data_IF_253943997332
#
_entry.id   IF_253943997332
#
_cell.length_a   1.000
_cell.length_b   1.000
_cell.length_c   1.000
_cell.angle_alpha   90.00
_cell.angle_beta   90.00
_cell.angle_gamma   90.00
#
_symmetry.space_group_name_H-M   'P 1'
#
loop_
_entity.id
_entity.type
_entity.pdbx_description
1 polymer ?
#
# COMPACT_ATOMS: atom_id res chain seq x y z
N UNK A 1 7.43 20.18 -39.41
CA UNK A 1 8.27 20.64 -40.78
C UNK A 1 7.64 19.56 -41.47
N UNK A 2 6.68 20.01 -42.68
CA UNK A 2 6.09 18.64 -43.55
C UNK A 2 7.05 18.09 -44.47
N UNK A 3 8.00 18.05 -44.24
CA UNK A 3 9.18 17.45 -45.37
C UNK A 3 9.96 15.88 -44.56
N UNK A 4 9.14 15.65 -43.57
CA UNK A 4 9.54 14.22 -43.18
C UNK A 4 8.05 13.81 -43.11
N UNK A 5 7.45 13.51 -43.79
CA UNK A 5 5.63 12.78 -44.37
C UNK A 5 6.17 11.29 -45.13
N UNK A 6 7.72 11.61 -45.54
CA UNK A 6 8.25 10.04 -46.70
C UNK A 6 8.96 9.23 -45.64
N UNK A 7 9.41 9.74 -44.35
CA UNK A 7 10.64 8.85 -43.57
C UNK A 7 9.63 8.36 -43.01
N UNK A 8 8.85 7.02 -43.01
CA UNK A 8 7.95 6.27 -42.45
C UNK A 8 9.15 5.49 -41.54
N UNK A 9 9.31 6.42 -40.07
CA UNK A 9 10.20 5.52 -38.52
C UNK A 9 8.75 5.48 -37.68
N UNK A 10 8.16 4.50 -37.64
CA UNK A 10 6.90 4.35 -36.41
C UNK A 10 7.75 3.75 -35.32
N UNK A 11 7.19 4.44 -34.40
CA UNK A 11 7.32 3.45 -33.03
C UNK A 11 7.32 1.73 -33.01
N UNK A 12 7.90 1.24 -33.01
CA UNK A 12 7.77 -0.35 -33.41
C UNK A 12 9.01 -1.17 -34.09
N UNK A 13 9.49 0.00 -34.75
CA UNK A 13 10.17 -0.47 -36.18
C UNK A 13 11.42 -0.84 -35.25
N UNK A 14 12.13 -1.61 -36.05
CA UNK A 14 13.62 -2.51 -35.48
C UNK A 14 14.38 -2.88 -36.78
N UNK A 15 15.65 -2.08 -36.51
CA UNK A 15 16.76 -2.70 -37.19
C UNK A 15 18.04 -3.54 -36.94
N UNK A 16 18.26 -4.32 -37.37
CA UNK A 16 19.50 -4.75 -36.84
C UNK A 16 20.43 -4.06 -35.87
N UNK A 17 21.15 -4.13 -35.15
CA UNK A 17 21.65 -3.16 -34.12
C UNK A 17 23.21 -2.50 -34.64
N UNK A 18 23.92 -3.61 -35.51
CA UNK A 18 24.83 -3.55 -36.51
C UNK A 18 25.16 -2.59 -37.84
N UNK A 19 23.31 -2.98 -37.96
CA UNK A 19 23.47 -1.56 -39.45
C UNK A 19 22.93 0.23 -39.17
N UNK A 20 23.00 0.38 -37.62
CA UNK A 20 22.64 1.29 -37.22
C UNK A 20 23.54 2.18 -36.98
N UNK A 21 23.49 3.85 -37.16
CA UNK A 21 24.24 4.75 -36.72
C UNK A 21 24.59 4.65 -34.90
N UNK A 22 23.21 4.70 -34.21
CA UNK A 22 23.50 4.36 -32.74
C UNK A 22 24.56 3.50 -32.37
N UNK A 23 24.75 2.51 -32.78
CA UNK A 23 25.33 1.06 -32.40
C UNK A 23 27.06 1.47 -32.52
N UNK A 24 26.98 2.08 -33.95
CA UNK A 24 28.31 2.30 -33.93
C UNK A 24 29.00 3.62 -33.68
N UNK A 25 27.88 4.54 -32.90
CA UNK A 25 28.99 5.80 -31.97
C UNK A 25 28.76 4.60 -30.41
N UNK A 26 28.02 4.20 -29.69
CA UNK A 26 27.91 3.66 -28.88
C UNK A 26 29.59 3.13 -28.76
N UNK A 27 29.69 2.39 -29.85
CA UNK A 27 31.07 1.27 -29.85
C UNK A 27 32.64 2.71 -30.36
N UNK A 28 32.26 3.89 -30.50
CA UNK A 28 33.37 4.68 -31.33
C UNK A 28 34.12 4.58 -32.66
N UNK A 29 33.00 3.85 -33.19
CA UNK A 29 32.94 3.63 -34.65
C UNK A 29 32.90 4.80 -35.59
N UNK A 30 32.19 5.67 -34.96
CA UNK A 30 31.52 6.72 -35.86
C UNK A 30 31.53 7.79 -34.49
N UNK A 31 31.71 8.90 -35.01
CA UNK A 31 31.40 10.28 -33.89
C UNK A 31 30.48 10.19 -33.58
N UNK A 32 29.91 11.01 -32.45
CA UNK A 32 28.32 11.57 -31.91
C UNK A 32 27.92 12.92 -32.47
N UNK A 33 29.26 13.55 -33.44
CA UNK A 33 28.68 14.30 -34.32
C UNK A 33 29.21 13.98 -36.02
N UNK A 34 28.27 14.44 -36.36
CA UNK A 34 28.33 14.36 -38.21
C UNK A 34 27.88 14.78 -39.18
N UNK A 35 28.87 16.19 -39.00
CA UNK A 35 28.31 17.38 -40.10
C UNK A 35 27.63 16.85 -41.29
N UNK A 36 28.63 15.75 -41.95
CA UNK A 36 28.02 15.06 -43.76
C UNK A 36 28.76 13.76 -43.47
N UNK A 37 27.05 12.84 -43.67
CA UNK A 37 27.52 11.51 -43.12
C UNK A 37 28.28 11.12 -44.81
N UNK A 38 28.30 11.65 -45.82
CA UNK A 38 28.81 11.88 -47.49
C UNK A 38 29.81 11.44 -47.14
N UNK A 39 30.94 12.09 -46.50
CA UNK A 39 32.48 12.12 -46.39
C UNK A 39 33.44 11.24 -45.21
N UNK A 40 32.25 10.67 -44.76
CA UNK A 40 32.93 9.57 -43.62
C UNK A 40 32.59 8.14 -44.22
N UNK A 41 33.87 7.04 -44.78
CA UNK A 41 33.63 6.13 -45.13
C UNK A 41 32.67 5.07 -44.35
N UNK A 42 32.94 5.04 -42.64
CA UNK A 42 32.43 4.47 -41.84
C UNK A 42 30.76 4.50 -42.02
N UNK A 43 30.44 5.47 -42.16
CA UNK A 43 28.84 6.03 -42.67
C UNK A 43 28.43 5.49 -43.92
N UNK A 44 28.92 5.34 -44.81
CA UNK A 44 28.81 5.07 -46.28
C UNK A 44 28.69 3.37 -46.37
N UNK A 45 29.50 2.84 -45.22
CA UNK A 45 29.10 1.02 -44.90
C UNK A 45 28.02 0.93 -44.75
N UNK A 46 27.02 1.93 -44.17
CA UNK A 46 26.09 1.57 -43.64
C UNK A 46 24.59 1.63 -44.49
N UNK A 47 24.10 0.23 -44.81
CA UNK A 47 22.64 0.71 -45.52
C UNK A 47 21.62 1.65 -45.61
N UNK A 48 21.49 2.02 -44.35
CA UNK A 48 20.87 3.12 -43.70
C UNK A 48 20.86 4.74 -44.11
N UNK A 49 22.37 4.87 -44.46
CA UNK A 49 22.69 5.50 -45.34
C UNK A 49 22.06 6.64 -46.45
N UNK A 50 21.70 5.53 -47.08
CA UNK A 50 21.43 5.28 -48.41
C UNK A 50 19.73 5.55 -48.62
N UNK A 51 19.07 4.54 -47.71
CA UNK A 51 17.94 4.31 -47.41
C UNK A 51 17.14 5.39 -46.78
N UNK A 52 17.68 6.14 -45.78
CA UNK A 52 17.82 7.16 -44.99
C UNK A 52 17.99 8.70 -45.66
N UNK A 53 18.51 8.57 -46.58
CA UNK A 53 19.62 9.80 -47.05
C UNK A 53 20.06 10.53 -46.27
N UNK A 54 20.69 9.47 -45.25
CA UNK A 54 21.24 10.48 -43.73
C UNK A 54 22.30 11.52 -44.57
N UNK A 55 22.45 12.67 -44.45
CA UNK A 55 23.37 13.91 -44.27
C UNK A 55 24.03 14.14 -42.79
N UNK A 56 23.29 14.71 -42.18
CA UNK A 56 23.76 15.28 -41.25
C UNK A 56 23.41 14.20 -40.07
N UNK A 57 24.17 14.05 -38.79
CA UNK A 57 23.49 13.28 -37.83
C UNK A 57 24.48 13.22 -36.26
N UNK A 58 23.58 13.33 -35.55
CA UNK A 58 24.28 13.35 -34.05
C UNK A 58 23.40 12.91 -33.17
N UNK A 59 24.35 11.89 -32.38
CA UNK A 59 24.48 10.82 -31.39
C UNK A 59 24.77 10.51 -30.05
N UNK A 60 24.14 10.73 -28.89
CA UNK A 60 24.54 10.75 -27.91
C UNK A 60 24.31 9.31 -26.90
N UNK A 61 25.03 8.32 -26.29
CA UNK A 61 24.48 7.99 -25.34
C UNK A 61 23.80 7.84 -24.13
N UNK A 62 22.85 7.41 -24.29
CA UNK A 62 22.10 7.31 -22.76
C UNK A 62 22.39 6.31 -21.95
N UNK A 63 22.94 6.78 -20.70
CA UNK A 63 23.89 5.93 -19.59
C UNK A 63 23.14 6.19 -18.44
N UNK A 64 23.10 4.91 -17.73
CA UNK A 64 22.91 4.71 -16.21
C UNK A 64 24.52 4.70 -15.66
N UNK A 65 23.49 5.22 -14.10
CA UNK A 65 24.73 5.70 -13.11
C UNK A 65 26.17 4.46 -12.81
N UNK A 66 25.21 3.21 -13.48
CA UNK A 66 26.73 2.03 -14.08
C UNK A 66 27.00 1.94 -14.55
N UNK A 67 26.97 2.91 -15.57
CA UNK A 67 27.68 2.88 -17.00
C UNK A 67 26.78 2.10 -18.27
N UNK A 68 25.93 1.63 -17.83
CA UNK A 68 25.33 0.43 -19.22
C UNK A 68 24.64 2.06 -19.88
N UNK A 69 24.88 1.24 -20.88
CA UNK A 69 23.73 1.87 -22.36
C UNK A 69 22.63 1.63 -22.26
N UNK A 70 21.56 2.28 -21.96
CA UNK A 70 20.35 1.62 -22.18
C UNK A 70 19.84 1.63 -24.04
N UNK A 71 20.17 3.23 -24.72
CA UNK A 71 20.19 3.27 -25.85
C UNK A 71 20.72 4.49 -26.33
N UNK A 72 20.54 5.03 -27.34
CA UNK A 72 20.72 6.44 -27.81
C UNK A 72 20.19 7.65 -27.80
N UNK A 73 20.43 8.98 -27.38
CA UNK A 73 19.71 10.02 -28.44
C UNK A 73 20.03 10.50 -29.10
N UNK A 74 19.15 10.58 -30.48
CA UNK A 74 19.81 10.83 -31.54
C UNK A 74 18.89 11.92 -32.87
N UNK A 75 19.42 12.49 -33.30
CA UNK A 75 18.64 13.18 -34.92
C UNK A 75 19.58 13.28 -35.54
N UNK A 76 18.69 13.40 -37.08
CA UNK A 76 19.67 13.29 -38.34
C UNK A 76 19.09 14.53 -38.98
N UNK A 77 19.23 14.26 -40.49
CA UNK A 77 18.75 15.32 -41.09
C UNK A 77 19.03 14.60 -42.72
N UNK A 78 18.26 14.83 -43.30
CA UNK A 78 18.57 14.36 -44.68
C UNK A 78 19.82 15.06 -45.80
N UNK A 79 19.75 16.07 -45.47
CA UNK A 79 20.99 17.12 -45.60
C UNK A 79 22.21 17.76 -44.84
N UNK A 80 23.64 17.39 -45.59
CA UNK A 80 24.91 17.69 -44.67
C UNK A 80 24.57 19.20 -44.21
N UNK A 81 24.67 19.29 -42.96
CA UNK A 81 24.55 20.70 -42.27
C UNK A 81 26.01 21.14 -41.47
N UNK A 82 26.52 21.78 -41.86
CA UNK A 82 27.76 22.07 -41.51
C UNK A 82 27.84 23.63 -40.71
N UNK A 83 26.78 23.68 -39.82
CA UNK A 83 26.18 24.75 -38.85
C UNK A 83 26.47 23.73 -37.57
N UNK A 84 25.94 22.56 -37.18
CA UNK A 84 26.37 22.00 -36.50
C UNK A 84 27.47 21.67 -35.60
N UNK A 85 27.56 21.95 -34.24
CA UNK A 85 28.96 21.91 -33.50
C UNK A 85 28.56 21.59 -32.07
N UNK A 86 30.03 21.58 -31.32
CA UNK A 86 29.95 20.70 -30.03
C UNK A 86 28.61 21.73 -29.08
N UNK A 87 27.90 23.02 -29.35
CA UNK A 87 27.30 23.24 -28.33
C UNK A 87 25.86 22.04 -28.71
N UNK A 88 25.67 21.73 -30.00
CA UNK A 88 24.47 21.26 -30.10
C UNK A 88 24.80 20.00 -29.32
N UNK A 89 25.80 19.37 -29.54
CA UNK A 89 26.70 18.35 -29.19
C UNK A 89 26.31 17.90 -27.63
N UNK A 90 26.45 18.91 -26.77
CA UNK A 90 26.66 19.15 -25.57
C UNK A 90 25.13 19.61 -24.52
N UNK A 91 24.15 20.30 -25.76
CA UNK A 91 22.88 20.02 -25.71
C UNK A 91 21.93 18.83 -25.68
N UNK A 92 22.44 17.54 -26.61
CA UNK A 92 21.94 16.81 -26.56
C UNK A 92 22.49 15.44 -25.16
N UNK A 93 23.81 15.79 -24.89
CA UNK A 93 24.11 15.20 -23.91
C UNK A 93 23.31 15.56 -22.60
N UNK A 94 22.98 16.54 -22.09
CA UNK A 94 22.32 17.13 -21.29
C UNK A 94 21.12 16.53 -21.60
N UNK A 95 20.43 16.09 -22.53
CA UNK A 95 19.02 15.74 -22.38
C UNK A 95 18.89 14.36 -22.42
N UNK A 96 20.53 13.21 -23.23
CA UNK A 96 20.92 11.64 -22.74
C UNK A 96 20.68 12.13 -21.42
N UNK A 97 21.57 12.51 -20.70
CA UNK A 97 21.78 12.16 -18.93
C UNK A 97 20.48 12.82 -18.41
N UNK A 98 19.72 13.45 -18.34
CA UNK A 98 18.43 13.30 -18.06
C UNK A 98 17.12 12.19 -18.56
N UNK A 99 17.48 12.03 -19.57
CA UNK A 99 16.63 10.83 -19.92
C UNK A 99 16.95 9.70 -19.16
N UNK A 100 18.43 9.50 -19.34
CA UNK A 100 19.07 7.97 -18.85
C UNK A 100 18.35 8.36 -16.69
N UNK A 101 18.45 9.13 -16.14
CA UNK A 101 18.23 9.59 -15.13
C UNK A 101 16.49 9.05 -15.18
N UNK A 102 15.72 9.70 -15.58
CA UNK A 102 14.30 9.09 -15.63
C UNK A 102 14.62 7.75 -15.97
N UNK A 103 14.26 7.42 -16.62
CA UNK A 103 14.59 6.03 -16.98
C UNK A 103 14.81 5.27 -16.17
N UNK A 104 16.14 5.12 -15.88
CA UNK A 104 16.65 4.57 -14.32
C UNK A 104 16.08 4.57 -13.21
N UNK A 105 15.10 5.46 -12.79
CA UNK A 105 13.94 5.64 -11.71
C UNK A 105 13.35 4.98 -12.03
N UNK A 106 12.75 4.91 -12.86
CA UNK A 106 11.64 4.54 -13.47
C UNK A 106 11.55 2.48 -13.49
N UNK A 107 12.50 2.08 -14.39
CA UNK A 107 13.15 0.95 -14.09
C UNK A 107 13.12 0.19 -12.60
N UNK A 108 13.74 1.21 -11.97
CA UNK A 108 14.03 0.73 -10.12
C UNK A 108 12.99 0.56 -9.83
N UNK A 109 11.84 1.60 -9.76
CA UNK A 109 10.56 1.64 -9.49
C UNK A 109 9.59 0.31 -9.86
N UNK A 110 9.25 -0.02 -11.30
CA UNK A 110 8.67 -1.05 -11.74
C UNK A 110 9.40 -2.44 -11.03
N UNK A 111 10.49 -2.79 -10.88
CA UNK A 111 11.22 -3.59 -10.52
C UNK A 111 10.89 -3.80 -8.90
N UNK A 112 11.19 -2.91 -8.27
CA UNK A 112 10.46 -2.62 -6.88
C UNK A 112 9.17 -3.18 -6.71
N UNK A 113 8.22 -2.73 -7.61
CA UNK A 113 6.70 -3.19 -7.39
C UNK A 113 6.56 -4.45 -8.23
N UNK A 114 6.96 -5.01 -9.09
CA UNK A 114 6.95 -6.30 -9.30
C UNK A 114 7.77 -7.43 -8.24
N UNK A 115 8.70 -7.32 -7.50
CA UNK A 115 9.08 -7.70 -6.01
C UNK A 115 8.35 -7.87 -5.31
N UNK A 116 7.86 -6.64 -4.72
CA UNK A 116 6.51 -6.79 -4.10
C UNK A 116 5.29 -7.41 -4.37
N UNK A 117 4.98 -6.99 -5.13
CA UNK A 117 3.71 -8.46 -5.92
C UNK A 117 4.04 -9.45 -5.84
N UNK A 118 5.27 -9.70 -6.19
CA UNK A 118 5.57 -11.42 -6.41
C UNK A 118 5.75 -11.81 -4.96
N UNK A 119 6.11 -11.09 -3.85
CA UNK A 119 6.04 -11.42 -2.22
C UNK A 119 4.45 -11.75 -1.58
N UNK A 120 3.50 -10.40 -2.16
CA UNK A 120 2.01 -11.01 -1.28
C UNK A 120 1.34 -11.83 -1.92
N UNK A 121 1.73 -11.85 -4.03
CA UNK A 121 1.32 -13.01 -4.27
C UNK A 121 1.72 -14.62 -3.87
N UNK A 122 2.70 -14.71 -3.68
CA UNK A 122 3.41 -15.72 -2.90
C UNK A 122 2.87 -16.01 -1.75
N UNK A 123 2.85 -14.95 -0.45
CA UNK A 123 2.30 -15.44 0.72
C UNK A 123 0.43 -15.65 0.56
N UNK A 124 -0.38 -15.40 -0.38
CA UNK A 124 -1.43 -15.36 -0.78
C UNK A 124 -1.78 -16.85 -1.29
N UNK A 125 -0.78 -17.63 -1.97
CA UNK A 125 -0.74 -18.63 -2.40
C UNK A 125 -0.68 -20.12 -1.49
N UNK A 126 1.09 -19.69 -0.89
CA UNK A 126 1.38 -20.77 -0.12
C UNK A 126 0.82 -20.59 1.02
N UNK A 127 -0.38 -19.75 1.73
CA UNK A 127 -1.22 -19.59 2.88
C UNK A 127 -0.05 -19.21 4.01
N UNK A 128 1.11 -18.43 4.14
CA UNK A 128 2.12 -17.87 4.55
C UNK A 128 1.85 -17.27 5.59
N UNK A 129 0.06 -17.18 5.72
CA UNK A 129 -0.56 -16.27 7.06
C UNK A 129 -1.23 -17.23 8.44
N UNK A 130 -1.80 -16.20 9.45
CA UNK A 130 -2.62 -16.86 10.13
C UNK A 130 -2.77 -15.66 10.93
N UNK A 131 -3.48 -16.20 12.07
CA UNK A 131 -4.34 -14.99 13.16
C UNK A 131 -4.12 -15.93 14.36
N UNK A 132 -4.52 -14.62 15.18
CA UNK A 132 -3.98 -14.69 16.68
C UNK A 132 -5.16 -13.95 17.41
N UNK A 133 -5.77 -14.24 18.26
CA UNK A 133 -7.05 -13.73 18.78
C UNK A 133 -6.58 -13.24 20.14
N UNK A 134 -6.90 -11.74 20.52
CA UNK A 134 -6.31 -10.64 22.02
C UNK A 134 -8.08 -10.63 21.81
N UNK A 135 -8.04 -10.95 23.56
CA UNK A 135 -9.39 -11.07 24.54
C UNK A 135 -9.37 -9.29 24.93
N UNK A 136 -11.35 -9.00 24.48
CA UNK A 136 -11.32 -7.91 25.14
C UNK A 136 -12.19 -8.24 26.20
N UNK A 137 -11.54 -7.39 27.17
CA UNK A 137 -12.55 -7.68 28.57
C UNK A 137 -13.60 -6.59 29.10
N UNK A 138 -14.70 -6.79 29.57
CA UNK A 138 -15.60 -5.97 30.07
C UNK A 138 -14.93 -5.60 31.43
N UNK A 139 -14.64 -4.16 31.74
CA UNK A 139 -14.21 -4.22 32.90
C UNK A 139 -14.88 -4.16 33.99
N UNK A 140 -16.35 -3.53 34.12
CA UNK A 140 -17.39 -3.99 35.03
C UNK A 140 -17.54 -5.60 35.79
N UNK A 141 -17.91 -6.52 34.71
CA UNK A 141 -18.25 -8.00 34.64
C UNK A 141 -17.21 -8.51 35.08
N UNK A 142 -15.85 -8.01 34.66
CA UNK A 142 -14.49 -8.97 34.49
C UNK A 142 -14.63 -9.90 33.90
N UNK A 143 -15.52 -10.22 32.78
CA UNK A 143 -15.08 -11.37 31.89
C UNK A 143 -15.00 -11.09 29.99
N UNK A 144 -14.44 -11.89 29.31
CA UNK A 144 -13.89 -11.68 28.17
C UNK A 144 -15.54 -11.25 27.32
N UNK A 145 -15.46 -10.10 26.64
CA UNK A 145 -16.91 -10.33 26.03
C UNK A 145 -16.50 -10.26 24.08
N UNK A 146 -15.32 -10.29 23.83
CA UNK A 146 -15.26 -10.28 22.07
C UNK A 146 -13.40 -10.49 22.25
N UNK A 147 -12.85 -10.86 20.79
CA UNK A 147 -11.70 -11.10 20.78
C UNK A 147 -11.60 -9.93 19.36
N UNK A 148 -10.23 -9.93 19.50
CA UNK A 148 -9.94 -9.22 18.01
C UNK A 148 -8.56 -10.16 17.47
N UNK A 149 -9.38 -10.24 16.18
CA UNK A 149 -8.30 -11.12 15.38
C UNK A 149 -6.97 -10.10 14.64
N UNK A 150 -5.63 -10.46 15.65
CA UNK A 150 -5.00 -10.25 14.25
C UNK A 150 -3.87 -10.76 13.04
N UNK A 151 -3.50 -10.28 12.62
CA UNK A 151 -2.79 -10.59 11.56
C UNK A 151 -1.39 -11.26 11.88
N UNK A 152 -1.16 -12.34 11.26
CA UNK A 152 0.55 -12.98 11.89
C UNK A 152 0.98 -13.65 10.45
N UNK A 153 2.06 -13.02 9.94
CA UNK A 153 2.84 -14.06 8.45
C UNK A 153 4.05 -14.57 8.65
N UNK A 154 4.23 -15.49 8.27
CA UNK A 154 5.21 -16.64 8.49
C UNK A 154 6.11 -16.53 7.04
N UNK A 155 6.47 -15.58 6.70
CA UNK A 155 6.99 -15.65 5.11
C UNK A 155 8.25 -14.82 5.60
N UNK A 156 9.22 -15.12 4.24
CA UNK A 156 9.86 -13.81 4.26
C UNK A 156 10.25 -12.70 3.40
N UNK A 157 10.48 -11.58 3.71
CA UNK A 157 11.34 -11.66 4.95
C UNK A 157 10.25 -11.54 6.12
N UNK A 158 10.50 -11.78 7.15
CA UNK A 158 10.21 -11.74 8.76
C UNK A 158 9.94 -10.08 8.96
N UNK A 159 8.68 -9.52 9.14
CA UNK A 159 8.46 -8.06 9.30
C UNK A 159 6.83 -8.54 9.90
N UNK A 160 6.23 -7.16 10.39
CA UNK A 160 5.63 -6.74 10.95
C UNK A 160 4.00 -6.67 10.19
N UNK A 161 2.40 -7.19 10.64
CA UNK A 161 1.55 -7.30 9.27
C UNK A 161 1.62 -5.72 8.72
N UNK A 162 1.61 -4.73 9.23
CA UNK A 162 1.25 -2.85 9.02
C UNK A 162 2.12 -3.24 7.38
N UNK A 163 3.88 -3.77 7.62
CA UNK A 163 4.29 -3.52 6.44
C UNK A 163 3.74 -4.65 5.18
N UNK A 164 3.22 -5.68 5.40
CA UNK A 164 2.41 -6.75 4.65
C UNK A 164 1.39 -5.77 3.96
N UNK A 165 0.80 -5.39 4.32
CA UNK A 165 -0.60 -4.46 4.31
C UNK A 165 -0.15 -2.89 3.39
N UNK A 166 0.77 -2.46 4.19
CA UNK A 166 1.37 -1.29 2.85
C UNK A 166 1.84 -2.08 1.65
N UNK A 167 2.57 -3.15 1.50
CA UNK A 167 2.98 -3.55 0.45
C UNK A 167 1.77 -4.07 -0.70
N UNK A 168 0.92 -4.73 -0.07
CA UNK A 168 -0.38 -5.28 -0.89
C UNK A 168 -1.03 -3.93 -1.05
N UNK A 169 -1.29 -2.89 -0.43
CA UNK A 169 -1.70 -1.47 -0.93
C UNK A 169 -1.40 -0.99 -2.09
N UNK A 170 0.12 -0.50 -2.05
CA UNK A 170 1.01 -0.39 -2.99
C UNK A 170 1.03 -1.37 -4.48
N UNK A 171 0.76 -2.13 -4.48
CA UNK A 171 0.55 -3.14 -5.40
C UNK A 171 -0.63 -3.64 -6.08
N UNK A 172 -1.80 -2.95 -5.15
CA UNK A 172 -3.41 -3.29 -5.86
C UNK A 172 -3.53 -4.58 -5.25
N UNK A 173 -3.27 -5.45 -4.49
CA UNK A 173 -3.03 -6.77 -3.72
C UNK A 173 -3.79 -6.24 -2.27
N UNK A 174 -4.38 -5.36 -1.65
CA UNK A 174 -5.02 -5.05 0.00
C UNK A 174 -6.12 -6.16 -0.20
N UNK A 175 -6.92 -5.83 -0.84
CA UNK A 175 -8.16 -6.37 -0.63
C UNK A 175 -8.24 -7.58 -0.23
N UNK A 176 -7.25 -8.65 -1.39
CA UNK A 176 -7.12 -10.21 -1.33
C UNK A 176 -6.53 -10.16 0.19
N UNK A 177 -5.15 -9.89 0.31
CA UNK A 177 -5.12 -10.18 1.41
C UNK A 177 -5.61 -9.82 2.37
N UNK A 178 -6.71 -8.68 2.51
CA UNK A 178 -7.51 -8.55 4.37
C UNK A 178 -8.43 -10.08 3.46
N UNK A 179 -9.40 -9.65 2.96
CA UNK A 179 -10.42 -10.79 2.52
C UNK A 179 -10.02 -11.95 3.22
N UNK A 180 -8.62 -12.28 2.69
CA UNK A 180 -7.97 -14.06 3.15
C UNK A 180 -7.68 -13.75 4.45
N UNK A 181 -7.41 -12.74 5.38
CA UNK A 181 -7.33 -12.71 6.79
C UNK A 181 -8.72 -12.87 7.87
N UNK A 182 -9.35 -12.17 6.92
CA UNK A 182 -11.13 -12.46 7.32
C UNK A 182 -11.27 -13.61 7.34
N UNK A 183 -11.18 -14.46 6.20
CA UNK A 183 -11.24 -15.80 6.21
C UNK A 183 -10.62 -16.67 7.19
N UNK A 184 -9.42 -16.81 7.34
CA UNK A 184 -8.29 -17.13 8.14
C UNK A 184 -9.07 -16.94 9.80
N UNK A 185 -9.88 -15.47 10.23
CA UNK A 185 -10.63 -15.63 11.58
C UNK A 185 -11.31 -15.90 11.82
N UNK A 186 -12.32 -16.07 10.56
CA UNK A 186 -13.58 -16.90 10.63
C UNK A 186 -13.82 -18.00 10.80
N UNK A 187 -12.53 -18.71 10.40
CA UNK A 187 -12.15 -20.36 10.78
C UNK A 187 -12.06 -20.44 12.51
N UNK A 188 -11.33 -19.93 12.91
CA UNK A 188 -11.98 -19.64 14.48
C UNK A 188 -12.77 -19.66 15.20
N UNK A 189 -13.69 -18.86 14.77
CA UNK A 189 -14.84 -17.95 15.05
C UNK A 189 -16.02 -18.72 16.10
N UNK A 190 -15.93 -20.43 15.38
CA UNK A 190 -17.06 -21.32 16.01
C UNK A 190 -16.17 -21.56 17.58
N UNK A 191 -14.94 -21.28 17.56
CA UNK A 191 -14.06 -21.75 19.13
C UNK A 191 -14.23 -20.51 20.41
N UNK A 192 -14.95 -19.41 19.97
CA UNK A 192 -15.76 -18.75 20.26
C UNK A 192 -16.59 -18.82 21.58
N UNK A 193 -16.77 -17.97 22.51
CA UNK A 193 -17.76 -18.61 23.59
C UNK A 193 -18.81 -17.64 22.18
N UNK A 194 -20.65 -18.37 22.65
CA UNK A 194 -21.30 -17.73 21.59
C UNK A 194 -21.76 -16.61 22.41
N UNK A 195 -21.50 -15.95 23.14
CA UNK A 195 -22.16 -14.75 23.96
C UNK A 195 -20.85 -13.98 23.63
N UNK A 196 -19.55 -14.08 22.67
CA UNK A 196 -17.82 -13.63 22.76
C UNK A 196 -18.52 -12.92 21.15
N UNK A 197 -18.12 -11.96 20.86
CA UNK A 197 -17.90 -11.11 19.37
C UNK A 197 -16.53 -10.99 18.86
N UNK A 198 -16.49 -11.36 18.12
CA UNK A 198 -15.26 -10.88 17.12
C UNK A 198 -15.21 -10.12 15.99
N UNK A 199 -13.93 -9.55 16.38
CA UNK A 199 -13.88 -7.55 15.48
C UNK A 199 -12.56 -8.46 14.73
N UNK A 200 -12.93 -7.68 13.30
CA UNK A 200 -11.73 -7.83 12.79
C UNK A 200 -11.38 -6.27 11.59
N UNK A 201 -10.40 -6.38 11.80
CA UNK A 201 -9.68 -5.06 10.61
C UNK A 201 -9.65 -5.01 8.99
N UNK A 202 -10.72 -3.96 8.42
CA UNK A 202 -10.85 -4.16 7.33
C UNK A 202 -10.47 -2.86 6.81
N UNK A 203 -10.29 -2.52 5.91
CA UNK A 203 -10.47 -0.79 4.78
C UNK A 203 -11.20 -0.29 4.25
N UNK A 204 -11.79 0.84 3.75
CA UNK A 204 -12.87 1.04 3.55
C UNK A 204 -13.00 0.70 1.91
N UNK A 205 -11.68 0.46 1.21
CA UNK A 205 -11.81 0.30 0.23
C UNK A 205 -11.87 -1.37 0.28
N UNK A 206 -11.91 -2.12 0.86
CA UNK A 206 -12.50 -3.65 0.62
C UNK A 206 -13.78 -3.43 0.82
N UNK A 207 -14.39 -2.41 1.84
CA UNK A 207 -15.59 -2.44 2.15
C UNK A 207 -16.69 -2.06 0.87
N UNK A 208 -16.16 -0.81 0.50
CA UNK A 208 -16.41 -0.85 -0.96
C UNK A 208 -16.59 -1.79 -2.18
N UNK A 209 -15.71 -2.30 -2.57
CA UNK A 209 -15.74 -3.49 -2.99
C UNK A 209 -16.83 -4.31 -2.93
N UNK A 210 -17.20 -4.18 -1.76
CA UNK A 210 -18.43 -5.59 -1.78
C UNK A 210 -17.60 -6.96 -1.11
N UNK A 211 -16.81 -6.94 -1.49
CA UNK A 211 -16.10 -8.34 -0.64
C UNK A 211 -16.00 -9.30 0.41
N UNK A 212 -16.34 -7.79 1.40
CA UNK A 212 -16.96 -8.34 2.95
C UNK A 212 -18.03 -8.64 3.21
N UNK A 213 -18.58 -8.13 2.16
CA UNK A 213 -20.68 -8.88 2.50
C UNK A 213 -20.84 -10.92 1.95
N UNK A 214 -20.11 -10.48 0.81
CA UNK A 214 -19.62 -12.12 0.46
C UNK A 214 -19.27 -13.13 1.30
N UNK A 215 -18.04 -12.43 2.43
CA UNK A 215 -17.64 -13.49 3.19
C UNK A 215 -18.09 -13.48 4.72
N UNK A 216 -18.91 -11.87 4.51
CA UNK A 216 -19.61 -12.25 5.55
C UNK A 216 -21.45 -13.15 5.83
N UNK A 217 -21.60 -13.47 4.58
CA UNK A 217 -23.07 -13.43 4.17
C UNK A 217 -23.52 -14.74 5.36
N UNK A 218 -22.83 -15.72 5.09
CA UNK A 218 -23.39 -16.63 6.27
C UNK A 218 -22.82 -16.62 7.70
N UNK A 219 -22.76 -15.74 8.19
CA UNK A 219 -21.91 -15.62 9.82
C UNK A 219 -23.39 -14.78 10.45
N UNK A 220 -23.45 -15.24 11.77
CA UNK A 220 -23.81 -14.49 12.68
C UNK A 220 -23.11 -12.93 12.69
N UNK A 221 -23.76 -11.80 12.26
CA UNK A 221 -23.24 -10.44 11.72
C UNK A 221 -23.38 -9.43 13.48
N UNK A 222 -24.42 -10.24 14.06
CA UNK A 222 -24.48 -9.84 15.31
C UNK A 222 -23.58 -9.86 16.29
N UNK A 223 -22.59 -10.86 16.11
CA UNK A 223 -21.45 -11.59 16.56
C UNK A 223 -20.09 -10.74 16.39
N UNK A 224 -20.31 -10.13 15.28
CA UNK A 224 -18.89 -9.39 14.79
C UNK A 224 -19.19 -8.14 14.30
N UNK A 225 -17.83 -7.78 14.44
CA UNK A 225 -17.54 -5.92 14.26
C UNK A 225 -16.25 -5.64 13.56
N UNK A 226 -16.30 -5.28 12.46
CA UNK A 226 -15.55 -4.37 12.03
C UNK A 226 -14.89 -3.12 11.83
N UNK A 227 -13.75 -3.37 12.09
CA UNK A 227 -12.60 -1.78 12.50
C UNK A 227 -12.36 -1.55 11.33
N UNK A 228 -12.73 0.34 11.24
CA UNK A 228 -12.05 0.68 10.52
C UNK A 228 -10.75 1.72 11.18
N UNK A 229 -9.55 1.57 10.76
CA UNK A 229 -8.38 2.94 11.61
C UNK A 229 -8.64 4.44 11.14
N UNK A 230 -8.07 4.79 11.52
CA UNK A 230 -8.46 6.46 11.68
C UNK A 230 -7.89 6.96 10.55
N UNK A 231 -6.67 6.17 10.17
CA UNK A 231 -5.77 6.73 8.98
C UNK A 231 -5.98 6.24 7.55
N UNK A 232 -7.31 5.57 7.39
CA UNK A 232 -8.02 4.64 6.67
C UNK A 232 -8.13 6.33 5.72
N UNK A 233 -7.86 6.32 4.03
CA UNK A 233 -8.35 7.75 3.52
C UNK A 233 -9.86 7.03 3.25
N UNK A 234 -10.69 8.02 3.61
CA UNK A 234 -12.26 7.76 3.02
C UNK A 234 -12.18 8.98 2.28
N UNK A 235 -13.10 8.28 1.06
CA UNK A 235 -13.04 9.87 -0.03
C UNK A 235 -14.06 10.10 0.02
N UNK A 236 -15.27 9.02 0.30
CA UNK A 236 -16.98 8.96 -0.05
C UNK A 236 -17.54 8.70 1.07
N UNK A 237 -17.84 9.35 2.47
CA UNK A 237 -18.43 8.85 3.64
C UNK A 237 -19.81 8.06 3.18
N UNK A 238 -20.79 8.89 2.40
CA UNK A 238 -22.10 8.33 2.16
C UNK A 238 -22.20 7.14 1.41
N UNK A 239 -20.96 6.92 0.57
CA UNK A 239 -20.63 5.67 -0.06
C UNK A 239 -20.41 4.43 0.72
N UNK A 240 -19.46 4.96 1.95
CA UNK A 240 -19.15 4.14 3.01
C UNK A 240 -20.19 3.46 3.52
N UNK A 241 -21.22 4.63 4.15
CA UNK A 241 -22.06 4.58 5.02
C UNK A 241 -23.24 3.44 4.00
N UNK A 242 -23.90 3.54 3.05
CA UNK A 242 -24.91 2.77 2.06
C UNK A 242 -24.39 1.72 2.15
N UNK A 243 -22.84 1.03 2.11
CA UNK A 243 -22.51 0.20 1.80
C UNK A 243 -22.48 -1.50 3.34
N UNK A 244 -22.42 -0.35 4.25
CA UNK A 244 -22.55 -1.17 5.42
C UNK A 244 -23.71 -1.27 5.93
N UNK A 245 -24.72 -0.14 5.25
CA UNK A 245 -25.77 -0.48 5.93
C UNK A 245 -26.70 -1.80 6.04
N UNK A 246 -26.69 -2.40 5.18
CA UNK A 246 -27.41 -3.50 4.79
C UNK A 246 -26.37 -4.79 5.55
N UNK A 247 -25.57 -4.69 6.19
CA UNK A 247 -24.70 -5.53 7.51
C UNK A 247 -25.34 -5.06 8.87
N UNK A 248 -25.46 -3.84 8.75
CA UNK A 248 -25.65 -3.47 10.23
C UNK A 248 -26.81 -3.47 10.36
N UNK A 249 -28.16 -3.75 9.66
CA UNK A 249 -29.80 -3.81 9.64
C UNK A 249 -29.47 -5.48 10.74
N UNK A 250 -28.53 -6.25 10.02
CA UNK A 250 -28.45 -7.25 10.21
C UNK A 250 -27.54 -7.56 11.92
N UNK A 251 -27.14 -7.03 12.13
CA UNK A 251 -26.25 -6.52 13.52
C UNK A 251 -25.31 -6.54 13.90
N UNK A 252 -24.49 -6.41 12.12
CA UNK A 252 -23.28 -5.95 12.31
C UNK A 252 -22.70 -4.73 12.80
N UNK A 253 -21.71 -4.71 13.95
CA UNK A 253 -21.24 -3.80 14.47
C UNK A 253 -20.08 -3.02 13.92
N UNK A 254 -19.76 -1.79 14.05
CA UNK A 254 -18.71 -0.99 13.11
C UNK A 254 -17.80 -0.42 14.45
N UNK A 255 -16.38 -0.39 14.49
CA UNK A 255 -15.50 0.35 15.44
C UNK A 255 -14.55 1.49 14.51
N UNK A 256 -14.52 2.59 15.19
CA UNK A 256 -13.16 3.39 14.58
C UNK A 256 -12.22 3.05 15.47
N UNK A 257 -11.11 2.56 14.68
CA UNK A 257 -9.46 1.95 15.49
C UNK A 257 -8.71 3.59 16.06
N UNK A 258 -8.09 2.94 16.62
CA UNK A 258 -6.84 4.28 16.67
C UNK A 258 -7.26 5.19 17.31
N UNK A 259 -8.55 5.66 17.38
CA UNK A 259 -8.78 7.35 18.15
C UNK A 259 -7.82 7.59 18.95
N UNK A 260 -7.36 8.72 18.87
CA UNK A 260 -6.47 9.87 19.66
C UNK A 260 -5.16 10.10 19.02
N UNK A 261 -4.90 8.65 17.99
CA UNK A 261 -3.47 9.22 17.51
C UNK A 261 -3.53 10.16 16.58
N UNK A 262 -4.69 10.79 15.85
CA UNK A 262 -4.35 12.14 14.83
C UNK A 262 -6.22 12.63 14.58
N UNK A 263 -6.01 13.52 13.85
CA UNK A 263 -7.10 14.16 13.66
C UNK A 263 -8.23 13.62 12.88
N UNK A 264 -8.27 12.78 12.16
CA UNK A 264 -9.19 12.34 11.13
C UNK A 264 -10.38 11.75 12.14
N UNK A 265 -9.72 10.54 13.19
CA UNK A 265 -11.19 9.91 14.01
C UNK A 265 -12.01 10.80 14.24
N UNK A 266 -12.14 11.94 14.75
CA UNK A 266 -13.30 12.81 14.89
C UNK A 266 -14.23 12.81 14.05
N UNK A 267 -13.57 13.07 12.42
CA UNK A 267 -14.49 12.97 11.17
C UNK A 267 -15.55 11.39 11.26
N UNK A 268 -14.33 10.54 11.54
CA UNK A 268 -14.62 9.25 10.82
C UNK A 268 -15.73 8.76 11.85
N UNK A 269 -15.65 8.99 13.27
CA UNK A 269 -16.86 8.67 13.88
C UNK A 269 -18.09 9.69 13.84
N UNK A 270 -18.05 11.21 13.52
CA UNK A 270 -19.12 11.63 13.07
C UNK A 270 -19.77 11.27 12.22
N UNK A 271 -19.35 11.05 11.10
CA UNK A 271 -19.74 10.41 9.31
C UNK A 271 -20.05 9.34 9.38
N UNK A 272 -19.40 7.94 10.19
CA UNK A 272 -19.85 6.84 10.04
C UNK A 272 -20.71 6.30 11.37
N UNK A 273 -20.70 7.09 12.33
CA UNK A 273 -21.97 6.87 13.59
C UNK A 273 -21.44 5.16 14.03
N UNK A 274 -19.98 5.20 14.51
CA UNK A 274 -19.76 3.79 15.17
C UNK A 274 -20.52 3.51 16.48
N UNK A 275 -20.23 1.93 16.40
CA UNK A 275 -21.17 1.31 17.75
C UNK A 275 -19.71 1.57 18.79
N UNK A 276 -18.83 1.44 18.50
CA UNK A 276 -17.51 1.44 19.55
C UNK A 276 -16.36 2.22 18.81
N UNK A 277 -15.34 3.09 19.79
CA UNK A 277 -14.54 3.87 19.60
C UNK A 277 -13.33 3.31 20.47
N UNK A 278 -12.26 2.70 19.64
CA UNK A 278 -11.25 2.27 20.37
C UNK A 278 -10.30 3.13 20.23
N UNK A 279 -9.39 3.48 21.69
CA UNK A 279 -9.07 4.44 22.11
C UNK A 279 -7.28 3.90 22.02
N UNK A 280 -6.49 4.87 21.03
CA UNK A 280 -4.97 4.22 20.80
C UNK A 280 -4.61 3.84 22.31
N UNK A 281 -3.60 3.06 22.52
CA UNK A 281 -2.31 2.74 23.07
C UNK A 281 -1.78 3.71 23.60
N UNK A 282 -1.54 4.44 22.78
CA UNK A 282 -0.22 5.73 23.07
C UNK A 282 -1.43 7.06 23.73
N UNK A 283 -2.32 6.99 24.09
CA UNK A 283 -3.13 7.63 24.62
C UNK A 283 -3.42 6.90 26.43
N UNK A 284 -3.26 5.26 26.10
CA UNK A 284 -3.84 5.05 27.48
C UNK A 284 -2.68 4.91 28.27
N UNK A 285 -1.31 4.45 27.46
CA UNK A 285 0.26 4.34 28.06
C UNK A 285 0.43 5.62 28.99
N UNK A 286 0.17 5.34 30.65
CA UNK A 286 0.60 6.32 31.33
C UNK A 286 -0.66 7.40 31.62
N UNK A 287 -1.77 6.89 31.07
CA UNK A 287 -3.41 7.42 31.79
C UNK A 287 -3.39 7.61 33.24
N UNK A 288 -2.44 7.00 33.98
CA UNK A 288 -2.73 7.06 35.41
C UNK A 288 -1.73 8.30 36.32
N UNK A 289 -0.96 8.42 35.21
CA UNK A 289 0.67 9.66 35.43
C UNK A 289 0.43 10.53 34.74
N UNK A 290 0.42 10.69 33.50
CA UNK A 290 -0.03 12.00 32.79
C UNK A 290 -1.10 12.38 32.30
N UNK A 291 -1.20 13.93 33.11
CA UNK A 291 -2.37 14.35 33.29
C UNK A 291 -2.56 14.56 31.68
N UNK A 292 -1.97 15.05 30.83
CA UNK A 292 -2.06 15.51 29.22
C UNK A 292 -3.38 14.10 28.58
N UNK A 293 -2.64 12.91 29.10
CA UNK A 293 -3.53 11.74 28.24
C UNK A 293 -4.76 11.32 28.73
N UNK A 294 -4.40 11.49 30.29
CA UNK A 294 -5.91 11.53 31.01
C UNK A 294 -7.07 12.40 30.75
N UNK A 295 -6.47 13.56 30.58
CA UNK A 295 -8.10 14.70 29.86
C UNK A 295 -8.32 14.58 28.66
N UNK A 296 -7.11 14.22 27.46
CA UNK A 296 -7.77 13.78 26.40
C UNK A 296 -8.97 12.28 26.45
N UNK A 297 -8.13 11.71 26.90
CA UNK A 297 -8.80 9.91 27.42
C UNK A 297 -10.12 10.47 27.63
N UNK A 298 -10.36 11.42 29.23
CA UNK A 298 -11.83 11.82 29.74
C UNK A 298 -12.83 12.23 28.43
N UNK A 299 -11.81 12.83 28.02
CA UNK A 299 -12.43 13.71 26.88
C UNK A 299 -13.09 13.17 25.68
N UNK A 300 -12.66 12.29 24.95
CA UNK A 300 -13.37 11.17 24.35
C UNK A 300 -13.94 10.03 24.96
N UNK A 301 -14.35 10.20 26.30
CA UNK A 301 -15.00 8.50 26.85
C UNK A 301 -16.11 9.64 26.82
N UNK A 302 -16.22 10.96 27.34
CA UNK A 302 -17.48 11.65 27.21
C UNK A 302 -17.99 12.06 26.30
N UNK A 303 -17.10 12.24 25.12
CA UNK A 303 -17.65 12.49 23.83
C UNK A 303 -18.42 10.62 23.36
N UNK A 304 -17.98 10.29 23.81
CA UNK A 304 -18.33 8.78 22.95
C UNK A 304 -19.67 8.41 24.05
N UNK A 305 -19.73 9.03 24.63
CA UNK A 305 -21.18 8.80 25.52
C UNK A 305 -22.33 9.58 25.32
N UNK A 306 -21.88 11.20 25.32
CA UNK A 306 -23.06 12.19 24.32
C UNK A 306 -23.19 11.50 22.90
N UNK A 307 -22.10 10.89 22.08
CA UNK A 307 -22.49 10.39 21.09
C UNK A 307 -22.85 8.80 21.01
N UNK A 308 -23.40 7.77 21.79
CA UNK A 308 -24.28 6.77 22.46
C UNK A 308 -23.40 5.71 22.11
N UNK A 309 -21.46 6.03 21.79
CA UNK A 309 -20.81 4.86 21.19
C UNK A 309 -20.11 4.21 22.81
N UNK A 310 -20.05 3.12 22.40
CA UNK A 310 -19.20 2.48 23.36
C UNK A 310 -17.52 2.62 23.68
N UNK A 311 -16.84 2.44 23.97
CA UNK A 311 -15.56 2.79 24.91
C UNK A 311 -14.66 1.21 24.86
N UNK A 312 -13.69 1.34 23.95
CA UNK A 312 -12.62 0.58 24.56
C UNK A 312 -11.28 0.59 24.53
N UNK A 313 -10.52 0.71 25.57
CA UNK A 313 -9.04 1.21 25.42
C UNK A 313 -8.56 0.08 25.17
N UNK A 314 -7.13 0.46 24.53
CA UNK A 314 -6.15 -0.29 24.05
C UNK A 314 -4.87 -0.31 24.88
N UNK A 315 -3.94 -1.23 24.30
CA UNK A 315 -2.54 -1.37 24.88
C UNK A 315 -2.41 -1.40 26.63
N UNK A 316 -3.37 -1.58 27.42
CA UNK A 316 -3.49 -1.57 28.94
C UNK A 316 -2.24 -2.58 29.47
N UNK A 317 -1.09 -2.43 30.01
CA UNK A 317 -0.26 -3.30 30.28
C UNK A 317 0.22 -2.92 32.05
N UNK A 318 -0.42 -2.03 32.40
CA UNK A 318 -0.42 -1.87 33.86
C UNK A 318 -1.32 -2.00 34.88
N UNK A 319 -1.55 -2.14 36.21
CA UNK A 319 -2.58 -2.33 36.95
C UNK A 319 -2.77 -1.00 37.42
N UNK A 320 -2.00 -0.21 37.48
CA UNK A 320 -2.14 1.67 37.49
C UNK A 320 -3.48 2.46 36.49
N UNK A 321 -2.51 1.91 35.09
CA UNK A 321 -3.27 1.86 34.05
C UNK A 321 -5.04 1.51 34.21
N UNK A 322 -5.07 0.34 34.06
CA UNK A 322 -6.32 -0.21 34.42
C UNK A 322 -7.34 0.38 35.67
N UNK A 323 -6.66 0.76 36.61
CA UNK A 323 -7.44 1.61 37.20
C UNK A 323 -7.81 2.72 37.41
N UNK A 324 -7.46 3.21 36.67
CA UNK A 324 -7.50 4.77 35.76
C UNK A 324 -8.39 4.45 34.88
N UNK A 325 -8.64 3.58 34.07
CA UNK A 325 -9.39 3.64 33.10
C UNK A 325 -10.88 3.00 33.72
N UNK A 326 -11.06 2.37 34.89
CA UNK A 326 -12.14 1.90 35.99
C UNK A 326 -12.63 3.12 36.49
N UNK A 327 -12.04 4.07 36.86
CA UNK A 327 -12.10 5.36 37.31
C UNK A 327 -12.87 6.64 36.19
N UNK A 328 -12.40 6.36 35.39
CA UNK A 328 -12.39 6.93 34.14
C UNK A 328 -14.00 6.26 33.35
N UNK A 329 -14.96 5.36 33.89
CA UNK A 329 -15.73 4.65 33.60
C UNK A 329 -16.04 3.85 32.17
N UNK A 330 -14.73 3.42 31.69
CA UNK A 330 -14.50 2.86 30.51
C UNK A 330 -14.98 1.76 30.64
N UNK A 331 -15.81 0.59 29.59
CA UNK A 331 -16.54 -0.26 29.91
C UNK A 331 -15.45 -1.52 29.23
N UNK A 332 -15.13 -1.69 28.14
CA UNK A 332 -14.23 -2.39 27.74
C UNK A 332 -12.40 -2.02 27.65
N UNK A 333 -12.02 -2.90 27.90
CA UNK A 333 -10.29 -3.03 27.65
C UNK A 333 -9.83 -4.26 27.15
N UNK A 334 -8.59 -3.96 26.14
CA UNK A 334 -7.69 -4.82 25.35
C UNK A 334 -6.46 -4.22 26.07
N UNK A 335 -4.94 -5.37 26.20
CA UNK A 335 -3.85 -5.04 26.35
C UNK A 335 -2.95 -6.58 26.91
N UNK A 336 -1.52 -6.49 27.19
CA UNK A 336 -1.05 -7.37 27.84
C UNK A 336 -1.18 -7.83 28.74
N UNK A 337 -1.49 -7.02 29.78
CA UNK A 337 -2.42 -6.97 30.87
C UNK A 337 -3.54 -8.00 30.80
N UNK A 338 -4.10 -7.49 30.46
CA UNK A 338 -5.40 -8.59 30.11
C UNK A 338 -5.84 -9.94 29.72
N UNK A 339 -5.05 -9.83 28.81
CA UNK A 339 -4.46 -11.42 27.69
C UNK A 339 -3.88 -10.61 26.51
N UNK A 340 -2.28 -11.83 26.44
CA UNK A 340 -2.01 -11.57 25.00
C UNK A 340 -2.29 -12.32 23.78
N UNK A 341 -2.50 -11.53 22.26
CA UNK A 341 -2.97 -12.63 21.53
C UNK A 341 -2.19 -13.71 21.31
N UNK A 342 -3.35 -14.80 21.35
CA UNK A 342 -2.88 -16.04 21.24
C UNK A 342 -3.48 -17.22 20.16
N UNK A 343 -3.20 -17.90 19.85
CA UNK A 343 -4.16 -19.43 18.82
C UNK A 343 -5.23 -19.72 20.30
N UNK A 344 -6.32 -19.68 19.53
CA UNK A 344 -7.62 -20.44 20.30
C UNK A 344 -7.08 -21.65 20.78
N UNK A 345 -7.53 -21.89 21.69
CA UNK A 345 -7.44 -23.22 22.34
C UNK A 345 -8.20 -24.26 21.73
N UNK A 346 -8.14 -25.76 21.38
CA UNK A 346 -9.08 -26.49 21.24
C UNK A 346 -10.50 -26.44 22.08
N UNK A 347 -11.33 -26.68 21.98
CA UNK A 347 -12.40 -26.44 23.13
C UNK A 347 -12.10 -27.98 23.58
N UNK A 348 -11.48 -28.45 24.21
CA UNK A 348 -11.92 -28.83 25.83
C UNK A 348 -13.38 -29.64 25.93
N UNK A 349 -13.83 -30.13 24.91
CA UNK A 349 -15.11 -31.03 25.33
C UNK A 349 -15.59 -31.52 26.64
N UNK A 350 -16.31 -30.27 27.33
CA UNK A 350 -16.42 -31.03 28.36
C UNK A 350 -17.56 -31.31 28.48
N UNK A 351 -17.39 -32.93 28.81
CA UNK A 351 -18.14 -34.00 28.68
C UNK A 351 -19.27 -34.40 29.44
#
# INVERSE_FOLDING_TARGET
DGRTEHLMLCVGDSNPLEESYCQRVVDGRLPELINDATQLPAALELPVTRELPVGAHLSVPIRFSDGGVYGTFCCFSTRPDGSLNERDLNTLRLFAAFAGRLLETQAKSQQSCASKRSRVENVLAERSYGVVYQPIVHLVENRIVGHEALARFRADPQRTPDKWFDEAGQVGLQKELEIAMIEAALQGFDRLPADSYLSLNVSPETILAGAVGEVLASQPLDRLMLEVTEHALVQDYELLAEALEPLRREGLRLAVDDAGAGYASFRHILKLKPDVIKLDASLIRNVDSDTGCRALAAALIRFAEETGCKVVAEGVETQEELAMLRRLAVNKAQGYLLGQPSALSARVATG
#
